data_IF_676198131271
#
_entry.id   IF_676198131271
#
_cell.length_a   1.000
_cell.length_b   1.000
_cell.length_c   1.000
_cell.angle_alpha   90.00
_cell.angle_beta   90.00
_cell.angle_gamma   90.00
#
_symmetry.space_group_name_H-M   'P 1'
#
loop_
_entity.id
_entity.type
_entity.pdbx_description
1 polymer ?
#
# COMPACT_ATOMS: atom_id res chain seq x y z
N UNK A 1 -7.44 4.35 -2.14
CA UNK A 1 -8.93 3.54 -2.52
C UNK A 1 -8.92 3.06 -3.82
N UNK A 2 -8.06 4.12 -5.13
CA UNK A 2 -8.11 3.51 -6.48
C UNK A 2 -7.09 1.78 -6.73
N UNK A 3 -5.93 1.26 -5.87
CA UNK A 3 -4.98 0.39 -6.04
C UNK A 3 -6.26 -0.98 -5.18
N UNK A 4 -6.99 -0.45 -4.36
CA UNK A 4 -8.38 -1.69 -4.16
C UNK A 4 -8.94 -1.98 -5.17
N UNK A 5 -9.40 -0.95 -5.94
CA UNK A 5 -10.45 -1.53 -6.72
C UNK A 5 -9.71 -1.74 -7.99
N UNK A 6 -8.64 -1.70 -8.25
CA UNK A 6 -7.79 -2.60 -9.31
C UNK A 6 -7.34 -3.82 -8.88
N UNK A 7 -7.23 -4.18 -7.79
CA UNK A 7 -7.09 -5.34 -6.96
C UNK A 7 -8.47 -6.09 -7.22
N UNK A 8 -9.59 -5.45 -7.24
CA UNK A 8 -10.65 -6.02 -6.99
C UNK A 8 -11.19 -7.10 -8.02
N UNK A 9 -10.42 -6.00 -9.13
CA UNK A 9 -10.55 -6.40 -10.88
C UNK A 9 -10.14 -7.41 -10.84
N UNK A 10 -8.75 -7.36 -10.15
CA UNK A 10 -7.71 -8.66 -10.68
C UNK A 10 -8.09 -9.96 -9.92
N UNK A 11 -9.05 -9.69 -8.80
CA UNK A 11 -9.47 -10.91 -8.07
C UNK A 11 -10.54 -11.29 -8.48
N UNK A 12 -11.67 -10.74 -8.86
CA UNK A 12 -12.65 -10.98 -9.57
C UNK A 12 -13.13 -10.29 -10.32
N UNK A 13 -12.66 -10.85 -11.24
CA UNK A 13 -13.12 -10.92 -12.95
C UNK A 13 -14.54 -11.08 -12.91
N UNK A 14 -15.35 -11.54 -13.01
CA UNK A 14 -16.67 -11.94 -12.95
C UNK A 14 -17.82 -10.55 -12.64
N UNK A 15 -16.93 -9.88 -11.17
CA UNK A 15 -17.94 -8.94 -10.92
C UNK A 15 -18.36 -7.93 -12.82
N UNK A 16 -19.65 -7.50 -11.92
CA UNK A 16 -20.23 -6.26 -13.10
C UNK A 16 -19.11 -5.24 -13.46
N UNK A 17 -18.60 -4.91 -12.70
CA UNK A 17 -17.16 -3.51 -12.49
C UNK A 17 -16.43 -4.33 -13.39
N UNK A 18 -15.80 -5.54 -12.65
CA UNK A 18 -14.42 -5.54 -13.80
C UNK A 18 -14.97 -6.76 -15.17
N UNK A 19 -15.85 -6.76 -15.40
CA UNK A 19 -16.56 -7.43 -16.74
C UNK A 19 -16.44 -5.76 -17.56
N UNK A 20 -16.68 -4.54 -17.17
CA UNK A 20 -17.45 -3.54 -17.31
C UNK A 20 -15.81 -2.57 -17.92
N UNK A 21 -15.15 -2.71 -16.80
CA UNK A 21 -14.03 -1.81 -17.06
C UNK A 21 -12.89 -2.85 -18.26
N UNK A 22 -13.07 -3.85 -18.17
CA UNK A 22 -12.23 -4.34 -18.93
C UNK A 22 -12.85 -4.72 -20.66
N UNK A 23 -14.16 -4.45 -20.73
CA UNK A 23 -14.42 -4.35 -21.98
C UNK A 23 -14.25 -3.34 -22.66
N UNK A 24 -14.26 -1.68 -21.67
CA UNK A 24 -14.28 -0.66 -22.49
C UNK A 24 -12.29 -0.85 -22.55
N UNK A 25 -12.02 -1.15 -21.31
CA UNK A 25 -10.35 -0.49 -21.87
C UNK A 25 -9.47 -1.69 -21.44
N UNK A 26 -9.65 -2.53 -21.68
CA UNK A 26 -8.62 -3.61 -21.49
C UNK A 26 -9.41 -4.76 -22.37
N UNK A 27 -9.88 -4.74 -23.80
CA UNK A 27 -10.85 -5.97 -24.14
C UNK A 27 -10.13 -7.38 -24.18
N UNK A 28 -8.98 -7.39 -24.67
CA UNK A 28 -7.62 -8.52 -25.66
C UNK A 28 -6.94 -8.85 -25.09
N UNK A 29 -6.60 -8.05 -23.40
CA UNK A 29 -6.01 -8.08 -22.48
C UNK A 29 -5.60 -8.34 -20.84
N UNK A 30 -4.88 -8.60 -20.15
CA UNK A 30 -4.66 -8.75 -18.93
C UNK A 30 -5.03 -6.82 -17.95
N UNK A 31 -5.56 -6.30 -16.85
CA UNK A 31 -5.24 -5.04 -16.08
C UNK A 31 -3.68 -4.57 -16.39
N UNK A 32 -3.01 -6.12 -16.11
CA UNK A 32 -1.44 -5.53 -15.84
C UNK A 32 -0.86 -5.30 -17.41
N UNK A 33 -1.42 -5.95 -18.63
CA UNK A 33 -0.66 -5.44 -20.04
C UNK A 33 -1.43 -4.14 -20.68
N UNK A 34 -2.55 -3.72 -19.88
CA UNK A 34 -3.58 -2.66 -20.15
C UNK A 34 -2.77 -1.27 -20.68
N UNK A 35 -3.02 -0.87 -21.82
CA UNK A 35 -1.98 0.45 -22.02
C UNK A 35 -3.12 1.92 -21.65
N UNK A 36 -2.96 2.57 -21.36
CA UNK A 36 -3.53 3.47 -21.07
C UNK A 36 -4.77 4.56 -22.12
N UNK A 37 -4.20 3.84 -23.50
CA UNK A 37 -5.26 4.50 -24.72
C UNK A 37 -5.36 6.56 -24.80
N UNK A 38 -5.79 6.52 -25.58
CA UNK A 38 -6.26 7.58 -25.72
C UNK A 38 -7.24 9.31 -25.36
N UNK A 39 -7.79 8.12 -24.86
CA UNK A 39 -9.27 9.03 -24.00
C UNK A 39 -9.32 8.52 -23.09
N UNK A 40 -8.04 8.02 -21.42
CA UNK A 40 -8.45 7.39 -20.46
C UNK A 40 -10.03 8.57 -19.63
N UNK A 41 -10.45 7.96 -18.72
CA UNK A 41 -11.39 8.41 -17.81
C UNK A 41 -10.62 8.94 -16.16
N UNK A 42 -10.67 9.56 -15.92
CA UNK A 42 -10.10 9.43 -14.44
C UNK A 42 -10.00 8.64 -13.56
N UNK A 43 -10.70 8.03 -13.89
CA UNK A 43 -11.03 6.66 -12.22
C UNK A 43 -10.20 5.59 -13.70
N UNK A 44 -10.28 5.70 -15.26
CA UNK A 44 -9.10 4.18 -15.64
C UNK A 44 -7.63 4.90 -15.56
N UNK A 45 -7.08 6.65 -15.91
CA UNK A 45 -5.95 6.54 -15.34
C UNK A 45 -5.59 6.38 -14.47
N UNK A 46 -6.19 6.80 -13.03
CA UNK A 46 -5.43 6.17 -11.73
C UNK A 46 -5.61 5.38 -11.32
N UNK A 47 -6.27 4.17 -11.91
CA UNK A 47 -6.07 2.74 -11.86
C UNK A 47 -4.86 2.10 -12.59
N UNK A 48 -5.01 2.53 -13.39
CA UNK A 48 -3.55 2.36 -14.56
C UNK A 48 -2.53 2.84 -13.94
N UNK A 49 -2.12 3.54 -13.47
CA UNK A 49 -0.94 3.91 -12.21
C UNK A 49 -0.94 2.95 -11.49
N UNK A 50 -2.04 3.07 -10.65
CA UNK A 50 -2.07 1.49 -9.80
C UNK A 50 -1.60 0.56 -10.16
N UNK A 51 -2.16 0.04 -11.49
CA UNK A 51 -1.29 -1.01 -11.74
C UNK A 51 0.02 -1.50 -11.47
N UNK A 52 0.91 -0.38 -11.90
CA UNK A 52 2.55 -0.81 -11.18
C UNK A 52 2.65 -1.02 -9.91
N UNK A 53 1.84 -0.57 -9.09
CA UNK A 53 2.52 -0.65 -7.64
C UNK A 53 1.64 -1.87 -7.02
N UNK A 54 0.52 -2.83 -7.77
CA UNK A 54 0.04 -3.90 -7.32
C UNK A 54 0.95 -4.98 -8.39
N UNK A 55 1.12 -4.65 -9.73
CA UNK A 55 2.39 -5.58 -9.89
C UNK A 55 3.88 -5.45 -9.33
N UNK A 56 4.26 -4.76 -8.51
CA UNK A 56 5.61 -5.07 -7.81
C UNK A 56 5.35 -5.28 -6.40
N UNK A 57 3.94 -5.41 -5.77
CA UNK A 57 3.67 -6.26 -4.42
C UNK A 57 2.92 -7.84 -4.75
N UNK A 58 2.14 -7.67 -6.40
CA UNK A 58 1.22 -9.10 -5.78
C UNK A 58 1.86 -10.28 -6.38
N UNK A 59 1.74 -11.38 -5.76
CA UNK A 59 2.72 -12.82 -5.72
C UNK A 59 1.61 -13.74 -6.68
N UNK A 60 2.34 -14.91 -7.45
CA UNK A 60 1.39 -15.92 -7.71
C UNK A 60 1.50 -16.71 -6.89
N UNK A 61 0.23 -17.25 -6.18
CA UNK A 61 -0.01 -18.38 -6.06
C UNK A 61 -0.14 -19.50 -6.72
N UNK A 62 0.29 -20.28 -7.15
CA UNK A 62 0.48 -21.38 -7.64
C UNK A 62 -0.80 -22.49 -7.36
N UNK A 63 -1.89 -22.57 -8.74
CA UNK A 63 -2.60 -23.61 -8.13
C UNK A 63 -2.37 -24.70 -9.18
N UNK A 64 -3.04 -24.59 -10.68
CA UNK A 64 -2.31 -25.78 -11.72
C UNK A 64 -1.48 -25.49 -12.59
N UNK A 65 -1.02 -24.16 -12.48
CA UNK A 65 -0.05 -23.82 -13.22
C UNK A 65 -0.25 -23.56 -14.72
N UNK A 66 -1.41 -23.38 -15.40
CA UNK A 66 -1.78 -23.08 -16.49
C UNK A 66 -1.27 -21.82 -17.07
N UNK A 67 -2.43 -21.52 -16.18
CA UNK A 67 -2.03 -19.40 -16.57
C UNK A 67 -1.27 -19.13 -16.27
N UNK A 68 0.47 -19.69 -15.90
CA UNK A 68 1.43 -18.47 -15.45
C UNK A 68 2.13 -18.98 -16.54
N UNK A 69 2.83 -18.31 -17.29
CA UNK A 69 3.47 -18.31 -18.54
C UNK A 69 5.13 -18.27 -18.13
N UNK A 70 6.09 -19.06 -17.97
CA UNK A 70 7.21 -18.93 -17.03
C UNK A 70 8.02 -18.22 -17.48
N UNK A 71 8.03 -17.66 -18.76
CA UNK A 71 8.87 -16.65 -19.23
C UNK A 71 8.50 -15.12 -19.50
N UNK A 72 6.95 -15.29 -19.42
CA UNK A 72 6.42 -13.56 -19.77
C UNK A 72 6.24 -13.72 -18.63
N UNK A 73 5.28 -13.82 -17.31
CA UNK A 73 4.64 -13.59 -16.18
C UNK A 73 5.70 -13.15 -15.04
N UNK A 74 5.67 -12.46 -14.59
CA UNK A 74 6.55 -12.09 -13.08
C UNK A 74 6.35 -13.00 -11.52
N UNK A 75 6.42 -14.31 -12.34
CA UNK A 75 6.34 -15.10 -11.10
C UNK A 75 7.35 -15.67 -10.26
N UNK A 76 8.62 -15.75 -10.28
CA UNK A 76 9.81 -15.88 -9.73
C UNK A 76 10.14 -14.84 -8.50
N UNK A 77 10.77 -14.93 -7.26
CA UNK A 77 11.26 -13.64 -6.57
C UNK A 77 12.65 -13.40 -6.76
N UNK A 78 13.06 -12.73 -6.85
CA UNK A 78 14.62 -12.08 -6.61
C UNK A 78 14.86 -11.41 -4.62
N UNK A 79 16.08 -11.22 -4.42
CA UNK A 79 16.47 -11.17 -3.61
C UNK A 79 15.60 -9.61 -3.15
N UNK A 80 15.53 -8.42 -3.72
CA UNK A 80 14.69 -7.24 -3.22
C UNK A 80 13.80 -7.57 -3.33
N UNK A 81 12.93 -8.59 -3.41
CA UNK A 81 11.24 -8.54 -3.75
C UNK A 81 10.47 -8.12 -5.47
N UNK A 82 11.73 -8.45 -5.98
CA UNK A 82 11.49 -7.77 -7.53
C UNK A 82 11.12 -9.07 -8.05
N UNK A 83 10.34 -9.00 -9.12
CA UNK A 83 9.61 -10.17 -9.80
C UNK A 83 10.65 -10.04 -11.04
N UNK A 84 11.36 -11.59 -11.48
CA UNK A 84 11.78 -11.62 -12.36
C UNK A 84 11.42 -12.43 -13.38
N UNK A 85 11.28 -12.76 -14.41
CA UNK A 85 10.90 -13.75 -15.19
C UNK A 85 11.91 -14.95 -14.81
N UNK A 86 11.70 -16.03 -15.43
CA UNK A 86 12.84 -17.26 -15.66
C UNK A 86 14.08 -16.43 -16.30
N UNK A 87 15.35 -16.71 -16.77
CA UNK A 87 16.48 -16.32 -17.54
C UNK A 87 15.63 -17.57 -18.14
N UNK A 88 16.21 -17.09 -19.59
CA UNK A 88 16.21 -17.51 -21.02
C UNK A 88 17.14 -18.32 -21.32
N UNK A 89 17.00 -20.50 -21.22
CA UNK A 89 17.54 -21.13 -21.75
C UNK A 89 17.19 -20.91 -23.34
N UNK A 90 18.04 -20.88 -24.60
CA UNK A 90 17.94 -20.59 -25.70
C UNK A 90 16.46 -21.95 -26.60
N UNK A 91 15.65 -21.69 -26.87
CA UNK A 91 15.24 -22.84 -27.57
C UNK A 91 13.81 -22.94 -26.86
N UNK A 92 13.32 -22.61 -25.79
CA UNK A 92 12.77 -23.08 -25.26
C UNK A 92 11.05 -22.07 -24.82
N UNK A 93 10.00 -21.68 -26.10
CA UNK A 93 9.34 -20.46 -26.14
C UNK A 93 7.44 -21.47 -25.41
N UNK A 94 7.23 -20.48 -24.73
CA UNK A 94 5.52 -20.75 -24.40
C UNK A 94 5.68 -22.27 -22.89
N UNK A 95 6.47 -22.48 -21.90
CA UNK A 95 6.18 -23.35 -21.06
C UNK A 95 5.46 -22.38 -20.26
N UNK A 96 4.51 -23.24 -19.87
CA UNK A 96 3.57 -22.44 -18.38
C UNK A 96 4.48 -23.50 -17.44
N UNK A 97 3.79 -22.63 -15.78
CA UNK A 97 4.26 -23.59 -15.05
C UNK A 97 4.03 -24.69 -14.68
N UNK A 98 2.47 -25.20 -15.31
CA UNK A 98 2.01 -26.96 -15.15
C UNK A 98 3.00 -27.64 -15.52
N UNK A 99 3.77 -27.23 -16.77
CA UNK A 99 4.92 -28.10 -17.25
C UNK A 99 5.64 -28.43 -16.42
N UNK A 100 6.19 -27.89 -15.16
CA UNK A 100 7.03 -27.38 -14.30
C UNK A 100 6.79 -28.62 -13.07
N UNK A 101 5.37 -29.42 -13.02
CA UNK A 101 4.77 -29.91 -12.20
C UNK A 101 5.07 -31.35 -12.59
N UNK A 102 4.19 -31.92 -11.56
CA UNK A 102 4.13 -33.66 -11.77
C UNK A 102 2.73 -33.67 -12.63
N UNK A 103 2.61 -33.99 -13.24
CA UNK A 103 1.32 -34.47 -13.72
C UNK A 103 0.22 -35.25 -12.83
N UNK A 104 0.32 -35.99 -11.74
CA UNK A 104 -0.24 -36.52 -11.03
C UNK A 104 -0.46 -36.43 -9.67
N UNK A 105 0.11 -34.82 -9.25
CA UNK A 105 0.43 -34.82 -7.97
C UNK A 105 0.99 -33.13 -7.63
N UNK A 106 1.16 -32.60 -7.03
CA UNK A 106 1.18 -31.27 -6.87
C UNK A 106 2.32 -30.78 -6.05
N UNK A 107 3.63 -31.53 -6.64
CA UNK A 107 4.93 -31.03 -6.47
C UNK A 107 6.07 -30.84 -7.51
N UNK A 108 6.75 -29.99 -7.84
CA UNK A 108 7.84 -29.60 -8.32
C UNK A 108 8.28 -30.96 -8.86
N UNK A 109 8.41 -31.12 -10.51
CA UNK A 109 9.52 -32.17 -11.02
C UNK A 109 10.84 -31.48 -11.16
N UNK A 110 11.85 -31.86 -9.94
CA UNK A 110 13.17 -31.81 -9.48
C UNK A 110 13.62 -31.38 -10.98
N UNK A 111 13.47 -33.07 -11.32
CA UNK A 111 14.15 -33.36 -12.27
C UNK A 111 14.57 -32.41 -13.87
N UNK A 112 13.17 -32.12 -14.17
CA UNK A 112 12.59 -31.04 -15.38
C UNK A 112 13.16 -29.74 -14.82
N UNK A 113 13.26 -28.70 -13.61
CA UNK A 113 13.56 -27.91 -13.12
C UNK A 113 15.02 -27.78 -13.00
N UNK A 114 15.84 -28.38 -12.56
CA UNK A 114 17.16 -28.36 -12.95
C UNK A 114 17.77 -28.73 -14.35
N UNK A 115 17.02 -29.46 -15.04
CA UNK A 115 17.25 -29.39 -16.57
C UNK A 115 17.51 -28.58 -17.22
N UNK A 116 16.28 -27.48 -17.28
CA UNK A 116 15.87 -26.29 -17.62
C UNK A 116 15.75 -25.35 -17.29
N UNK A 117 16.81 -25.03 -16.02
CA UNK A 117 17.05 -23.56 -15.35
C UNK A 117 18.13 -23.93 -14.93
N UNK A 118 18.99 -22.52 -15.16
CA UNK A 118 20.35 -22.41 -14.55
C UNK A 118 20.31 -22.84 -12.94
N UNK A 119 21.38 -22.93 -12.23
CA UNK A 119 21.27 -23.24 -10.74
C UNK A 119 20.91 -22.29 -9.51
N UNK A 120 20.47 -20.98 -9.96
CA UNK A 120 19.92 -20.12 -9.21
C UNK A 120 18.50 -19.72 -9.91
N UNK A 121 18.12 -20.07 -10.75
CA UNK A 121 16.98 -20.19 -11.75
C UNK A 121 16.13 -21.69 -10.52
N UNK A 122 16.94 -22.58 -10.81
CA UNK A 122 15.85 -24.00 -9.95
C UNK A 122 15.91 -23.69 -8.57
N UNK A 123 16.79 -22.98 -8.28
CA UNK A 123 17.22 -22.75 -7.00
C UNK A 123 15.93 -22.03 -6.67
N UNK A 124 15.50 -20.96 -7.37
CA UNK A 124 14.36 -20.34 -6.80
C UNK A 124 12.65 -20.75 -7.12
N UNK A 125 12.90 -21.73 -8.39
CA UNK A 125 11.58 -22.01 -8.98
C UNK A 125 11.44 -23.24 -7.65
N UNK A 126 12.00 -23.95 -7.37
CA UNK A 126 11.68 -25.48 -6.35
C UNK A 126 11.60 -24.73 -4.57
N UNK A 127 11.96 -23.52 -4.21
CA UNK A 127 11.86 -22.81 -3.47
C UNK A 127 10.64 -22.57 -3.45
N UNK A 128 9.74 -22.20 -4.52
CA UNK A 128 8.54 -21.61 -4.09
C UNK A 128 7.50 -22.14 -3.58
N UNK A 129 6.75 -22.12 -2.67
CA UNK A 129 5.65 -22.39 -1.80
C UNK A 129 4.71 -23.99 -3.06
N UNK A 130 4.13 -24.57 -2.70
CA UNK A 130 2.85 -25.20 -3.57
C UNK A 130 2.06 -25.36 -2.38
N UNK A 131 0.98 -24.49 -2.02
CA UNK A 131 -0.26 -24.87 -0.89
C UNK A 131 -0.82 -25.81 -1.96
N UNK A 132 -1.43 -27.22 -1.18
CA UNK A 132 -2.00 -28.27 -1.71
C UNK A 132 -3.93 -27.82 -1.57
N UNK A 133 -4.22 -27.08 -0.99
CA UNK A 133 -5.37 -26.18 -1.06
C UNK A 133 -5.94 -25.39 -1.81
N UNK A 134 -4.63 -24.98 -2.95
CA UNK A 134 -5.19 -23.68 -4.20
C UNK A 134 -5.12 -24.40 -5.26
N UNK A 135 -6.39 -24.77 -5.58
CA UNK A 135 -6.55 -25.80 -6.87
C UNK A 135 -5.98 -24.61 -8.67
N UNK A 136 -6.58 -23.53 -8.36
CA UNK A 136 -6.48 -22.54 -9.37
C UNK A 136 -5.57 -21.35 -9.38
N UNK A 137 -4.93 -21.22 -10.23
CA UNK A 137 -4.21 -20.17 -10.01
C UNK A 137 -4.45 -18.69 -9.63
N UNK A 138 -4.02 -18.21 -8.90
CA UNK A 138 -4.36 -16.59 -8.26
C UNK A 138 -3.81 -16.06 -8.27
N UNK A 139 -3.49 -14.24 -8.25
CA UNK A 139 -2.93 -13.37 -7.33
C UNK A 139 -2.85 -12.92 -6.15
N UNK A 140 -2.08 -13.03 -5.33
CA UNK A 140 -2.08 -12.67 -3.97
C UNK A 140 -1.30 -12.08 -3.59
N UNK A 141 -1.31 -10.89 -2.58
CA UNK A 141 -0.42 -10.55 -1.49
C UNK A 141 0.16 -10.76 -0.47
N UNK A 142 1.21 -10.84 -0.41
CA UNK A 142 1.60 -11.37 1.16
C UNK A 142 1.21 -10.77 1.97
N UNK A 143 0.28 -11.44 3.44
CA UNK A 143 -0.44 -11.14 4.40
C UNK A 143 -1.56 -11.29 4.48
N UNK A 144 -2.22 -11.16 6.12
CA UNK A 144 -3.43 -10.92 6.04
C UNK A 144 -4.60 -10.02 5.64
N UNK A 145 -4.33 -9.05 4.72
CA UNK A 145 -5.16 -8.03 4.25
C UNK A 145 -6.37 -7.88 4.62
N UNK A 146 -7.12 -9.26 4.55
CA UNK A 146 -8.64 -9.53 4.97
C UNK A 146 -8.86 -9.39 6.37
N UNK A 147 -8.29 -9.93 7.06
CA UNK A 147 -8.21 -9.17 8.80
C UNK A 147 -8.18 -7.48 9.08
N UNK A 148 -7.78 -7.07 8.31
CA UNK A 148 -7.37 -5.51 8.49
C UNK A 148 -8.48 -4.84 8.02
N UNK A 149 -9.26 -5.54 6.78
CA UNK A 149 -10.37 -4.70 6.30
C UNK A 149 -11.61 -5.38 6.85
N UNK A 150 -11.71 -6.48 7.66
CA UNK A 150 -12.86 -7.02 8.24
C UNK A 150 -12.56 -6.58 9.93
N UNK A 151 -11.48 -5.64 10.04
CA UNK A 151 -11.24 -5.56 11.32
C UNK A 151 -13.21 -4.55 12.63
N UNK A 152 -13.17 -4.64 13.32
CA UNK A 152 -14.44 -4.23 14.02
C UNK A 152 -13.91 -2.80 14.36
N UNK A 153 -13.42 -1.82 13.24
CA UNK A 153 -13.02 -0.55 13.39
C UNK A 153 -13.18 0.45 12.75
N UNK A 154 -13.55 1.62 13.13
CA UNK A 154 -13.87 2.70 12.55
C UNK A 154 -12.10 3.00 10.77
N UNK A 155 -13.11 3.23 9.61
CA UNK A 155 -12.51 3.41 8.52
C UNK A 155 -11.35 3.82 8.80
N UNK A 156 -10.47 5.00 9.28
CA UNK A 156 -9.21 5.58 9.73
C UNK A 156 -8.38 4.51 10.47
N UNK A 157 -8.72 3.52 11.11
CA UNK A 157 -7.90 2.79 12.04
C UNK A 157 -7.89 1.57 11.30
N UNK A 158 -8.35 0.94 10.15
CA UNK A 158 -8.47 0.09 9.75
C UNK A 158 -7.74 0.75 7.78
N UNK A 159 -7.60 1.83 7.89
CA UNK A 159 -6.60 2.79 7.01
C UNK A 159 -4.80 2.52 7.82
N UNK A 160 -4.88 3.00 9.21
CA UNK A 160 -3.77 3.31 9.26
C UNK A 160 -3.12 1.81 9.51
N UNK A 161 -3.52 0.87 10.30
CA UNK A 161 -3.04 -0.42 10.15
C UNK A 161 -2.70 -1.02 8.82
N UNK A 162 -3.46 -0.51 7.52
CA UNK A 162 -2.79 -0.52 6.19
C UNK A 162 -1.47 0.49 5.85
N UNK A 163 -1.36 1.27 6.34
CA UNK A 163 -0.30 2.23 5.99
C UNK A 163 1.04 1.75 6.54
N UNK A 164 0.93 1.06 8.03
CA UNK A 164 1.66 0.56 8.81
C UNK A 164 2.33 -0.33 7.81
N UNK A 165 1.45 -1.52 7.99
CA UNK A 165 1.81 -2.48 7.15
C UNK A 165 2.25 -2.25 5.49
N UNK A 166 2.13 -1.17 5.25
CA UNK A 166 2.50 -0.91 3.75
C UNK A 166 3.96 -0.26 3.92
N UNK A 167 4.47 0.15 4.96
CA UNK A 167 5.39 0.83 5.83
C UNK A 167 5.77 2.41 4.67
N UNK A 168 4.36 2.83 5.17
CA UNK A 168 4.30 4.36 4.68
C UNK A 168 3.56 5.20 5.76
N UNK A 169 3.69 5.25 6.92
CA UNK A 169 3.69 5.91 7.61
C UNK A 169 5.01 7.17 7.51
N UNK A 170 4.60 8.59 8.03
CA UNK A 170 5.61 9.60 8.15
C UNK A 170 6.49 9.55 9.48
N UNK A 171 6.94 8.24 9.94
CA UNK A 171 7.63 8.69 11.29
C UNK A 171 9.23 9.11 10.48
N UNK A 172 10.14 9.69 11.21
CA UNK A 172 11.25 10.54 11.28
C UNK A 172 12.09 9.82 10.50
N UNK A 173 12.55 8.56 10.92
CA UNK A 173 13.20 7.46 9.96
C UNK A 173 12.91 7.88 8.45
N UNK A 174 11.47 7.81 8.08
CA UNK A 174 11.52 7.92 6.89
C UNK A 174 10.95 9.03 6.53
N UNK A 175 10.92 9.79 7.29
CA UNK A 175 11.24 11.36 6.60
C UNK A 175 12.56 11.90 6.05
N UNK A 176 13.90 11.06 7.43
CA UNK A 176 15.13 11.35 6.62
C UNK A 176 15.77 10.77 5.58
N UNK A 177 15.26 9.42 5.54
CA UNK A 177 14.99 8.76 4.15
C UNK A 177 14.45 9.44 3.10
N UNK A 178 14.15 10.40 3.22
CA UNK A 178 13.53 11.00 2.44
C UNK A 178 14.05 12.70 2.06
N UNK A 179 15.09 12.71 3.13
CA UNK A 179 16.08 14.00 3.48
C UNK A 179 15.13 15.38 3.91
N UNK A 180 14.12 14.80 4.43
CA UNK A 180 13.66 16.11 5.26
C UNK A 180 14.61 15.69 6.82
N UNK A 181 14.58 17.54 6.92
CA UNK A 181 15.33 17.43 8.08
C UNK A 181 14.72 17.43 8.90
N UNK A 182 14.64 16.87 9.91
CA UNK A 182 14.13 16.73 11.48
C UNK A 182 14.84 15.47 12.73
N UNK A 183 14.49 16.15 13.88
CA UNK A 183 14.88 15.68 14.82
C UNK A 183 14.77 14.15 14.42
N UNK A 184 15.61 12.96 14.67
CA UNK A 184 15.62 11.79 14.87
C UNK A 184 14.27 11.06 16.12
N UNK A 185 14.70 11.79 16.72
CA UNK A 185 13.79 11.06 18.68
C UNK A 185 12.17 10.96 18.07
N UNK A 186 11.77 10.08 18.83
CA UNK A 186 10.07 9.50 18.80
C UNK A 186 9.65 11.04 19.34
N UNK A 187 9.03 11.89 19.17
CA UNK A 187 7.56 13.03 19.33
C UNK A 187 7.34 12.67 20.75
N UNK A 188 7.18 11.33 21.09
CA UNK A 188 6.24 11.30 22.24
C UNK A 188 6.97 10.73 23.46
N UNK A 189 8.41 10.02 23.46
CA UNK A 189 8.93 9.99 24.50
C UNK A 189 10.72 10.98 24.76
N UNK A 190 11.26 11.29 23.77
CA UNK A 190 12.12 11.85 23.33
C UNK A 190 13.84 11.09 23.43
N UNK A 191 13.24 9.84 23.35
CA UNK A 191 14.43 8.73 24.08
C UNK A 191 15.24 8.61 23.18
N UNK A 192 14.42 7.38 22.12
CA UNK A 192 14.90 6.69 20.92
C UNK A 192 14.44 7.19 19.34
N UNK A 193 15.25 6.79 18.21
CA UNK A 193 14.91 7.09 17.32
C UNK A 193 13.53 6.39 16.65
N UNK A 194 12.59 7.52 15.85
CA UNK A 194 10.91 7.24 15.54
C UNK A 194 11.18 6.37 14.43
N UNK A 195 11.15 4.92 14.96
CA UNK A 195 10.67 4.16 13.51
C UNK A 195 9.42 3.85 13.75
N UNK A 196 8.66 2.59 12.97
CA UNK A 196 7.55 1.85 13.46
C UNK A 196 6.99 1.21 14.28
N UNK A 197 8.41 0.11 14.78
CA UNK A 197 8.67 -0.66 16.31
C UNK A 197 8.24 -0.01 17.31
N UNK A 198 9.28 1.06 17.40
CA UNK A 198 9.16 1.81 18.11
C UNK A 198 7.90 2.70 18.85
N UNK A 199 7.33 3.72 17.62
CA UNK A 199 6.48 4.37 18.33
C UNK A 199 4.94 3.26 18.67
N UNK A 200 4.79 2.09 18.22
CA UNK A 200 4.01 1.54 18.12
C UNK A 200 4.21 0.74 19.23
N UNK A 201 5.62 -0.07 19.14
CA UNK A 201 5.57 -1.26 20.42
C UNK A 201 6.75 -1.48 21.40
N UNK A 202 7.78 -0.28 21.27
CA UNK A 202 8.71 -0.41 22.32
C UNK A 202 8.84 0.84 23.05
N UNK A 203 8.58 2.25 22.15
CA UNK A 203 7.98 2.94 23.52
C UNK A 203 7.76 3.09 24.68
N UNK A 204 8.14 3.33 26.06
CA UNK A 204 7.52 3.37 27.34
C UNK A 204 5.72 4.03 27.13
N UNK A 205 5.55 4.86 26.80
CA UNK A 205 4.27 5.28 26.06
C UNK A 205 3.22 4.78 25.38
N UNK A 206 3.59 4.47 24.39
CA UNK A 206 2.87 2.97 23.86
C UNK A 206 2.74 1.80 24.59
N UNK A 207 3.52 1.48 25.44
CA UNK A 207 3.86 -0.07 26.04
C UNK A 207 2.63 0.19 27.29
N UNK A 208 2.67 1.73 27.98
CA UNK A 208 1.22 1.66 29.18
C UNK A 208 0.03 1.67 28.39
N UNK A 209 0.23 2.54 27.10
CA UNK A 209 -1.27 2.58 26.36
C UNK A 209 -1.78 1.28 25.91
N UNK A 210 -0.72 0.08 25.68
CA UNK A 210 -0.94 -1.53 25.51
C UNK A 210 -1.50 -2.11 27.16
N UNK A 211 -0.76 -2.11 27.88
CA UNK A 211 -1.20 -2.25 29.32
C UNK A 211 -2.26 -1.76 30.04
N UNK A 212 -2.70 -0.64 29.61
CA UNK A 212 -4.01 0.31 30.07
C UNK A 212 -4.61 -0.45 29.48
N UNK A 213 -5.11 -0.73 27.76
CA UNK A 213 -6.09 -1.39 27.36
C UNK A 213 -6.30 -2.65 27.69
N UNK A 214 -5.26 -3.58 28.08
CA UNK A 214 -5.71 -4.74 28.60
C UNK A 214 -4.91 -5.72 27.23
N UNK A 215 -4.53 -5.65 26.23
CA UNK A 215 -3.87 -6.13 25.32
C UNK A 215 -2.27 -6.32 25.21
N UNK A 216 -1.24 -5.80 26.65
CA UNK A 216 -0.24 -6.47 27.05
C UNK A 216 0.69 -7.89 26.55
N UNK A 217 -0.82 -8.80 26.28
CA UNK A 217 -0.38 -9.84 26.22
C UNK A 217 -0.14 -9.68 24.44
N UNK A 218 -0.13 -9.07 23.10
CA UNK A 218 0.18 -8.43 22.22
C UNK A 218 1.75 -8.61 22.17
N UNK A 219 1.96 -7.94 23.22
CA UNK A 219 3.74 -7.36 23.01
C UNK A 219 4.38 -8.31 23.67
N UNK A 220 4.03 -9.22 24.58
CA UNK A 220 5.13 -9.95 24.92
C UNK A 220 5.09 -11.67 24.42
N UNK A 221 4.51 -11.57 23.09
CA UNK A 221 4.37 -12.79 22.36
C UNK A 221 5.88 -12.90 21.98
N UNK A 222 6.70 -13.76 22.58
CA UNK A 222 7.89 -14.10 21.60
C UNK A 222 7.98 -14.28 20.47
N UNK A 223 7.19 -14.74 19.63
CA UNK A 223 6.90 -14.78 18.30
C UNK A 223 7.36 -13.28 17.41
N UNK A 224 6.97 -12.47 18.18
CA UNK A 224 7.04 -11.02 17.72
C UNK A 224 8.51 -10.68 17.97
N UNK A 225 9.29 -10.97 18.87
CA UNK A 225 10.26 -9.92 19.22
C UNK A 225 11.01 -10.10 17.94
N UNK A 226 11.47 -10.64 16.94
CA UNK A 226 12.69 -10.51 16.53
C UNK A 226 11.52 -9.86 14.60
N UNK A 227 9.93 -9.87 14.87
CA UNK A 227 9.45 -9.54 13.45
C UNK A 227 8.80 -7.87 13.09
N UNK A 228 8.89 -7.75 12.10
CA UNK A 228 8.77 -6.40 11.60
C UNK A 228 7.10 -5.97 12.10
N UNK A 229 6.66 -5.06 11.98
CA UNK A 229 5.34 -4.37 12.66
C UNK A 229 4.45 -5.41 11.48
N UNK A 230 4.15 -4.82 10.24
CA UNK A 230 3.55 -5.74 9.53
C UNK A 230 3.37 -7.00 9.80
N UNK A 231 4.62 -7.91 10.11
CA UNK A 231 4.11 -9.39 10.74
C UNK A 231 3.14 -9.81 12.14
N UNK A 232 3.34 -8.60 13.22
CA UNK A 232 2.85 -8.90 14.57
C UNK A 232 1.34 -8.36 13.78
N UNK A 233 1.40 -7.26 13.16
CA UNK A 233 -0.74 -6.98 12.97
C UNK A 233 -1.27 -8.32 11.49
N UNK A 234 -0.35 -8.87 11.06
CA UNK A 234 -0.91 -9.93 10.04
C UNK A 234 -0.99 -10.99 11.54
N UNK A 235 -0.18 -11.79 12.19
CA UNK A 235 -0.63 -12.20 13.25
C UNK A 235 -1.20 -12.26 14.25
N UNK A 236 -2.04 -11.06 14.22
CA UNK A 236 -2.79 -10.60 15.57
C UNK A 236 -4.11 -11.00 15.03
N UNK A 237 -4.55 -10.63 13.05
CA UNK A 237 -5.63 -10.61 11.86
C UNK A 237 -5.38 -12.32 12.01
N UNK A 238 -5.03 -13.20 12.13
CA UNK A 238 -5.08 -15.05 11.63
C UNK A 238 -5.24 -15.34 12.92
N UNK A 239 -5.58 -14.97 14.12
CA UNK A 239 -5.76 -15.64 15.45
C UNK A 239 -7.10 -15.41 15.17
N UNK A 240 -8.07 -14.87 14.37
CA UNK A 240 -9.24 -14.96 14.36
C UNK A 240 -10.17 -15.77 13.41
N UNK A 241 -9.34 -16.27 13.02
CA UNK A 241 -9.32 -17.20 11.59
C UNK A 241 -9.91 -18.66 11.91
N UNK A 242 -9.08 -19.27 13.12
CA UNK A 242 -9.23 -20.64 13.76
C UNK A 242 -10.42 -20.89 14.48
N UNK A 243 -11.55 -20.56 13.84
CA UNK A 243 -12.79 -22.16 14.55
C UNK A 243 -12.52 -23.28 14.39
N UNK A 244 -11.46 -23.64 15.52
CA UNK A 244 -11.39 -25.24 16.12
C UNK A 244 -11.76 -24.86 18.13
N UNK A 245 -13.08 -25.52 18.12
CA UNK A 245 -13.41 -26.71 18.75
C UNK A 245 -13.03 -26.26 19.97
N UNK A 246 -13.92 -25.89 20.91
CA UNK A 246 -14.13 -26.16 22.60
C UNK A 246 -12.97 -25.84 23.59
N UNK A 247 -13.49 -24.75 23.78
CA UNK A 247 -13.48 -24.89 25.41
C UNK A 247 -13.65 -23.52 25.76
N UNK A 248 -14.70 -23.64 26.47
CA UNK A 248 -15.62 -22.26 27.68
C UNK A 248 -15.70 -21.41 27.21
N UNK A 249 -17.07 -20.73 27.10
CA UNK A 249 -17.21 -19.54 27.18
C UNK A 249 -17.04 -18.59 28.34
N UNK A 250 -16.53 -17.48 27.83
CA UNK A 250 -16.61 -16.40 28.39
C UNK A 250 -16.62 -14.79 27.39
N UNK A 251 -17.90 -14.62 27.72
CA UNK A 251 -18.34 -13.61 26.55
C UNK A 251 -17.78 -12.35 27.17
N UNK A 252 -16.67 -11.95 26.55
CA UNK A 252 -15.90 -11.07 26.27
C UNK A 252 -15.26 -10.65 25.26
N UNK A 253 -15.75 -9.56 24.12
CA UNK A 253 -15.25 -9.04 23.02
C UNK A 253 -14.46 -9.96 21.57
N UNK A 254 -15.32 -10.27 20.70
CA UNK A 254 -14.82 -11.31 19.66
C UNK A 254 -14.18 -10.39 18.54
N UNK A 255 -13.65 -9.46 18.80
CA UNK A 255 -12.63 -8.41 18.49
C UNK A 255 -11.55 -7.88 18.47
N UNK A 256 -10.57 -8.50 18.88
CA UNK A 256 -9.49 -8.42 20.02
C UNK A 256 -8.46 -7.33 18.12
N UNK A 257 -8.83 -8.02 17.13
CA UNK A 257 -8.16 -6.96 15.79
C UNK A 257 -8.84 -5.83 16.25
N UNK A 258 -10.28 -5.17 16.12
CA UNK A 258 -10.42 -3.83 16.16
C UNK A 258 -10.13 -3.06 17.54
N UNK A 259 -9.97 -3.60 18.25
CA UNK A 259 -9.80 -3.00 19.51
C UNK A 259 -7.77 -2.49 19.50
N UNK A 260 -7.20 -3.45 19.19
CA UNK A 260 -5.62 -3.09 18.25
C UNK A 260 -5.65 -2.14 17.08
N UNK A 261 -6.29 -2.65 16.44
CA UNK A 261 -6.85 -0.91 15.18
C UNK A 261 -6.74 0.26 16.54
N UNK A 262 -8.16 0.08 17.26
CA UNK A 262 -8.23 1.42 17.98
C UNK A 262 -6.78 1.76 18.55
N UNK A 263 -6.56 1.04 19.19
CA UNK A 263 -5.38 1.75 20.52
C UNK A 263 -4.19 2.11 19.39
N UNK A 264 -4.03 1.29 18.56
CA UNK A 264 -2.72 1.72 17.76
C UNK A 264 -3.47 2.91 16.75
N UNK A 265 -4.24 3.69 16.60
CA UNK A 265 -5.18 4.92 15.95
C UNK A 265 -5.17 5.94 17.25
N UNK A 266 -5.27 5.26 18.51
CA UNK A 266 -4.91 6.40 19.40
C UNK A 266 -3.44 6.38 19.65
N UNK A 267 -2.34 5.67 19.60
CA UNK A 267 -0.90 6.11 19.86
C UNK A 267 -0.18 6.95 18.92
N UNK A 268 -0.59 6.37 18.06
CA UNK A 268 -0.48 7.23 16.50
C UNK A 268 -1.00 9.32 16.36
N UNK A 269 -2.82 9.08 16.46
CA UNK A 269 -3.15 10.23 17.32
C UNK A 269 -2.36 11.13 18.34
N UNK A 270 -2.19 10.53 19.08
CA UNK A 270 -1.41 11.27 20.04
C UNK A 270 -0.06 12.07 19.57
N UNK A 271 0.49 10.98 18.97
CA UNK A 271 2.11 11.11 18.34
C UNK A 271 1.66 12.15 17.36
N UNK A 272 0.82 12.37 16.57
CA UNK A 272 0.43 13.78 15.68
C UNK A 272 0.46 14.89 16.50
N UNK A 273 -0.40 15.11 17.47
CA UNK A 273 -0.22 16.27 18.58
C UNK A 273 0.65 16.67 18.75
N UNK A 274 1.45 15.49 19.71
CA UNK A 274 2.85 15.82 20.46
C UNK A 274 3.71 16.44 19.50
N UNK A 275 4.07 15.79 17.80
CA UNK A 275 4.55 16.45 17.20
C UNK A 275 4.38 17.51 16.14
N UNK A 276 3.10 18.17 16.72
CA UNK A 276 2.57 19.34 16.22
C UNK A 276 2.93 20.88 17.44
N UNK A 277 2.90 19.81 18.80
CA UNK A 277 2.87 20.97 19.98
C UNK A 277 4.79 21.52 19.75
N UNK A 278 5.65 20.28 19.45
CA UNK A 278 6.72 20.55 19.40
C UNK A 278 7.55 21.90 18.33
N UNK A 279 6.59 21.76 17.05
CA UNK A 279 7.01 22.55 16.21
C UNK A 279 6.15 23.99 16.39
N UNK A 280 5.65 23.94 17.81
CA UNK A 280 5.53 25.05 18.28
C UNK A 280 5.59 26.19 19.18
N UNK A 281 7.31 25.97 19.27
CA UNK A 281 7.84 26.78 20.12
C UNK A 281 8.76 27.77 19.34
N UNK A 282 8.53 28.11 18.02
CA UNK A 282 8.92 28.85 17.30
C UNK A 282 7.96 29.82 16.98
N UNK A 283 7.73 31.05 18.09
CA UNK A 283 6.59 31.93 17.66
C UNK A 283 6.33 32.06 16.20
N UNK A 284 5.56 31.23 15.65
CA UNK A 284 4.93 31.12 14.26
C UNK A 284 3.82 32.35 14.43
N UNK A 285 3.96 33.45 13.91
CA UNK A 285 2.47 34.28 13.81
C UNK A 285 1.55 33.54 12.90
N UNK A 286 0.41 33.01 14.03
CA UNK A 286 -0.46 32.26 13.39
C UNK A 286 -1.41 33.13 12.68
N UNK A 287 -1.00 32.67 11.15
CA UNK A 287 -1.70 33.90 10.35
C UNK A 287 -3.09 32.86 10.07
N UNK A 288 -4.03 33.24 10.83
CA UNK A 288 -5.19 32.52 10.22
C UNK A 288 -5.74 33.12 9.55
N UNK A 289 -6.23 32.24 8.38
CA UNK A 289 -6.74 33.06 7.21
C UNK A 289 -8.11 33.65 8.02
N UNK A 290 -8.53 35.37 7.66
CA UNK A 290 -9.66 35.73 7.66
C UNK A 290 -10.50 36.39 6.03
N UNK A 291 -11.48 36.58 5.90
CA UNK A 291 -11.76 36.83 4.51
C UNK A 291 -11.56 37.91 4.34
N UNK A 292 -11.51 38.77 2.91
CA UNK A 292 -11.03 40.33 2.81
C UNK A 292 -11.89 41.56 3.39
N UNK A 293 -11.51 42.54 3.33
CA UNK A 293 -12.30 43.60 4.08
C UNK A 293 -13.02 43.85 2.56
N UNK A 294 -14.61 44.78 2.98
CA UNK A 294 -14.95 45.78 2.20
C UNK A 294 -14.16 46.34 1.11
N UNK A 295 -13.94 45.99 -0.63
CA UNK A 295 -13.14 46.87 -0.99
C UNK A 295 -12.15 45.78 -1.27
N UNK A 296 -11.92 44.99 -1.10
CA UNK A 296 -10.81 44.39 -1.18
C UNK A 296 -11.15 42.44 -1.96
N UNK A 297 -10.35 41.90 -2.27
CA UNK A 297 -10.72 40.59 -2.90
C UNK A 297 -9.84 39.34 -2.75
N UNK A 298 -9.85 38.07 -3.03
CA UNK A 298 -9.67 37.28 -2.98
C UNK A 298 -8.99 36.12 -4.07
N UNK A 299 -7.56 36.25 -4.43
CA UNK A 299 -6.74 35.50 -5.47
C UNK A 299 -6.74 34.62 -5.43
N UNK A 300 -7.19 33.51 -5.92
CA UNK A 300 -6.54 32.26 -5.37
C UNK A 300 -5.87 31.64 -6.91
N UNK A 301 -4.60 31.54 -6.76
CA UNK A 301 -3.79 31.12 -7.62
C UNK A 301 -3.59 29.53 -7.57
N UNK A 302 -3.71 28.58 -9.06
CA UNK A 302 -3.17 27.51 -8.81
C UNK A 302 -1.86 26.98 -10.31
N UNK A 303 -1.29 26.20 -10.06
CA UNK A 303 -0.45 26.05 -11.35
C UNK A 303 -0.32 24.68 -11.28
N UNK A 304 -0.22 24.18 -12.75
CA UNK A 304 -0.18 22.89 -12.89
C UNK A 304 1.05 22.54 -14.30
N UNK A 305 1.49 21.49 -14.26
CA UNK A 305 2.75 21.26 -15.27
C UNK A 305 2.48 19.92 -15.85
N UNK A 306 2.33 19.79 -17.04
CA UNK A 306 2.61 18.71 -18.19
C UNK A 306 4.04 18.40 -18.62
N UNK A 307 4.44 17.62 -17.91
CA UNK A 307 6.17 16.99 -17.80
C UNK A 307 6.81 16.42 -19.16
N UNK A 308 5.10 15.85 -19.81
CA UNK A 308 5.40 15.53 -21.52
C UNK A 308 5.39 16.46 -22.36
N UNK A 309 5.21 17.85 -21.92
CA UNK A 309 4.48 19.04 -23.30
C UNK A 309 5.45 20.30 -23.11
N UNK A 310 6.12 20.05 -21.87
CA UNK A 310 7.25 21.34 -21.74
C UNK A 310 6.13 22.67 -21.10
N UNK A 311 4.71 22.46 -20.65
CA UNK A 311 4.07 23.33 -20.70
C UNK A 311 3.60 23.62 -18.85
N UNK A 312 3.71 25.18 -18.72
CA UNK A 312 3.30 25.30 -17.35
C UNK A 312 1.86 25.94 -17.45
N UNK A 313 0.74 25.70 -17.02
CA UNK A 313 -0.73 26.62 -16.79
C UNK A 313 -0.65 26.87 -15.05
N UNK A 314 -1.24 28.28 -15.62
CA UNK A 314 -2.04 29.06 -14.56
C UNK A 314 -3.43 29.12 -14.30
N UNK A 315 -3.81 29.04 -13.68
CA UNK A 315 -4.96 29.29 -12.99
C UNK A 315 -5.39 30.40 -12.37
N UNK A 316 -6.44 31.41 -12.50
CA UNK A 316 -6.36 32.46 -11.09
C UNK A 316 -8.17 32.47 -11.30
N UNK A 317 -8.57 32.97 -10.03
CA UNK A 317 -9.76 33.00 -9.60
C UNK A 317 -9.92 34.27 -8.52
N UNK A 318 -10.76 34.90 -8.74
CA UNK A 318 -11.01 36.39 -8.24
C UNK A 318 -12.24 36.17 -7.64
N UNK A 319 -12.34 36.65 -6.08
CA UNK A 319 -13.61 36.92 -5.63
C UNK A 319 -13.45 37.95 -4.70
N UNK A 320 -14.67 38.41 -4.24
CA UNK A 320 -15.21 39.70 -3.40
C UNK A 320 -14.94 39.23 -2.08
N UNK A 321 -15.33 39.87 -1.02
CA UNK A 321 -15.20 39.94 0.33
C UNK A 321 -16.50 39.07 0.89
N UNK A 322 -17.43 39.05 0.05
CA UNK A 322 -18.89 37.71 -0.17
C UNK A 322 -18.64 36.49 -0.36
N UNK A 323 -17.58 36.57 -1.23
CA UNK A 323 -16.85 35.27 -1.85
C UNK A 323 -17.59 34.93 -3.28
N UNK A 324 -18.32 35.49 -3.67
CA UNK A 324 -19.16 35.73 -5.33
C UNK A 324 -17.74 35.79 -6.16
N UNK A 325 -17.81 34.83 -7.14
CA UNK A 325 -16.59 35.52 -8.29
C UNK A 325 -17.04 36.49 -8.86
N UNK A 326 -15.95 37.28 -9.15
CA UNK A 326 -16.01 38.30 -9.65
C UNK A 326 -15.03 38.30 -11.25
N UNK A 327 -13.69 37.83 -11.39
CA UNK A 327 -13.08 37.19 -12.67
C UNK A 327 -12.25 35.94 -12.45
N UNK A 328 -11.96 35.45 -13.93
CA UNK A 328 -10.87 34.19 -13.75
C UNK A 328 -9.98 34.16 -14.93
N UNK A 329 -9.15 33.64 -14.77
CA UNK A 329 -7.64 34.49 -16.18
C UNK A 329 -7.27 32.44 -16.10
N UNK A 330 -6.79 32.38 -17.37
CA UNK A 330 -6.26 30.74 -17.20
C UNK A 330 -5.42 31.15 -18.60
N UNK A 331 -4.13 30.70 -17.92
CA UNK A 331 -2.87 31.19 -19.05
C UNK A 331 -1.81 30.25 -19.18
N UNK A 332 -1.18 29.93 -20.46
CA UNK A 332 -0.33 28.91 -20.40
C UNK A 332 0.79 29.39 -21.09
N UNK A 333 2.57 28.86 -20.97
CA UNK A 333 3.35 29.23 -21.11
C UNK A 333 4.42 28.12 -21.85
N UNK A 334 5.38 28.09 -22.52
CA UNK A 334 6.21 27.23 -23.38
C UNK A 334 7.43 27.03 -22.68
N UNK A 335 7.22 27.10 -20.91
CA UNK A 335 8.34 26.69 -20.33
C UNK A 335 8.09 25.98 -19.10
N UNK A 336 9.31 24.91 -18.67
CA UNK A 336 8.65 24.61 -17.46
C UNK A 336 9.42 25.25 -16.31
N UNK A 337 9.04 25.70 -15.54
CA UNK A 337 8.76 26.63 -14.20
C UNK A 337 8.80 25.55 -12.92
N UNK A 338 9.69 25.45 -11.92
CA UNK A 338 9.79 24.94 -11.12
C UNK A 338 7.73 25.06 -10.20
N UNK A 339 7.49 24.12 -8.89
CA UNK A 339 6.55 24.75 -8.31
C UNK A 339 6.53 25.65 -7.45
N UNK A 340 7.83 25.88 -7.27
CA UNK A 340 7.87 27.22 -6.64
C UNK A 340 7.74 28.49 -6.99
N UNK A 341 8.27 28.60 -8.50
CA UNK A 341 8.44 30.06 -9.11
C UNK A 341 7.22 29.89 -9.48
N UNK A 342 6.32 28.66 -9.77
CA UNK A 342 4.57 28.99 -10.39
C UNK A 342 3.95 29.61 -9.19
N UNK A 343 3.76 29.33 -7.89
CA UNK A 343 2.90 29.48 -7.24
C UNK A 343 3.75 31.33 -6.64
N UNK A 344 4.30 31.46 -6.96
CA UNK A 344 4.86 32.82 -6.10
C UNK A 344 4.60 34.30 -7.90
#
# INVERSE_FOLDING_TARGET
MVAKQAWNIVQNPNSLVAKLMKAIYFPHSSLFEAQLGYNPSFAWHSMWHARHILSLGCRWRIGSGDNIRVMHDPWLRESANRWVPSPQPTGVYQLSVRDLLHENFKAWNIAKVRNLFSRDAAKRILETPLVSSVRSDKHHVAGNWNGIWKAQAPHKARHLLWRLCRGCLPTRCRLLERRVECNPNCPVCDVETEDELHIFFRCAVARDSWCAAGLSSVLHNVVYQQSNAMDRIFAVCSNESSDTVGRVAINESSDTVGRVAMLLWSIWHNRIDKSNSVSGTTEAVLVRWEKPALGWVKCNVDVAFLSGSGRTSVGVCVRDNSGQFMAGMTQWQQTVISPVEGEA
#
